data_IF_305157356471
#
_entry.id   IF_305157356471
#
_cell.length_a   1.000
_cell.length_b   1.000
_cell.length_c   1.000
_cell.angle_alpha   90.00
_cell.angle_beta   90.00
_cell.angle_gamma   90.00
#
_symmetry.space_group_name_H-M   'P 1'
#
loop_
_entity.id
_entity.type
_entity.pdbx_description
1 polymer ?
#
# COMPACT_ATOMS: atom_id res chain seq x y z
N UNK A 1 6.96 -12.22 -1.56
CA UNK A 1 5.86 -12.54 -0.82
C UNK A 1 4.70 -13.91 -1.51
N UNK A 2 3.98 -13.28 -2.28
CA UNK A 2 3.36 -14.03 -3.58
C UNK A 2 4.06 -14.95 -3.81
N UNK A 3 5.21 -14.86 -4.88
CA UNK A 3 6.14 -15.95 -5.15
C UNK A 3 6.87 -17.24 -4.63
N UNK A 4 6.30 -16.54 -3.15
CA UNK A 4 7.23 -17.48 -1.66
C UNK A 4 5.87 -18.00 -1.32
N UNK A 5 4.46 -18.04 -1.97
CA UNK A 5 3.32 -18.20 -1.50
C UNK A 5 2.46 -18.05 -0.06
N UNK A 6 2.67 -16.49 0.18
CA UNK A 6 2.81 -16.47 1.41
C UNK A 6 1.35 -15.18 1.76
N UNK A 7 0.10 -15.20 2.20
CA UNK A 7 -0.76 -14.76 1.96
C UNK A 7 -0.57 -13.14 1.59
N UNK A 8 -1.07 -12.36 0.75
CA UNK A 8 -0.68 -10.66 0.73
C UNK A 8 -2.66 -10.30 0.90
N UNK A 9 -2.71 -9.02 0.91
CA UNK A 9 -3.59 -8.33 1.11
C UNK A 9 -3.77 -8.34 -0.25
N UNK A 10 -5.16 -8.16 -0.95
CA UNK A 10 -5.64 -7.86 -2.59
C UNK A 10 -4.85 -6.48 -2.73
N UNK A 11 -5.02 -6.15 -4.09
CA UNK A 11 -4.74 -4.73 -4.07
C UNK A 11 -3.89 -4.61 -5.90
N UNK A 12 -3.14 -3.86 -6.25
CA UNK A 12 -2.97 -3.07 -7.20
C UNK A 12 -2.05 -4.56 -8.04
N UNK A 13 -1.89 -4.40 -9.11
CA UNK A 13 -0.60 -5.30 -9.82
C UNK A 13 0.51 -4.57 -9.78
N UNK A 14 1.07 -3.67 -9.03
CA UNK A 14 1.78 -2.63 -9.31
C UNK A 14 1.75 -1.11 -8.83
N UNK A 15 2.67 -0.56 -9.62
CA UNK A 15 2.31 1.46 -9.46
C UNK A 15 1.09 1.57 -10.39
N UNK A 16 0.22 2.62 -9.73
CA UNK A 16 -0.99 2.76 -10.21
C UNK A 16 -0.38 4.03 -11.19
N UNK A 17 -0.54 4.54 -12.37
CA UNK A 17 0.38 5.55 -13.26
C UNK A 17 -0.61 6.82 -13.29
N UNK A 18 -1.97 6.66 -12.43
CA UNK A 18 -2.95 7.57 -11.93
C UNK A 18 -4.36 7.45 -11.45
N UNK A 19 -4.82 8.15 -11.09
CA UNK A 19 -6.34 8.34 -10.57
C UNK A 19 -7.06 7.43 -10.67
N UNK A 20 -7.08 7.36 -12.35
CA UNK A 20 -8.32 6.86 -13.38
C UNK A 20 -8.49 4.95 -13.32
N UNK A 21 -6.23 4.46 -12.87
CA UNK A 21 -6.24 2.91 -12.70
C UNK A 21 -7.08 2.78 -11.46
N UNK A 22 -6.74 3.75 -10.33
CA UNK A 22 -7.51 3.61 -9.05
C UNK A 22 -8.77 3.48 -9.41
N UNK A 23 -9.44 4.33 -9.93
CA UNK A 23 -11.09 3.75 -10.11
C UNK A 23 -11.82 2.60 -10.99
N UNK A 24 -10.45 2.12 -11.72
CA UNK A 24 -10.85 0.97 -12.02
C UNK A 24 -10.77 -0.50 -10.84
N UNK A 25 -10.57 0.05 -9.67
CA UNK A 25 -10.42 -1.33 -8.76
C UNK A 25 -11.41 -1.78 -8.36
N UNK A 26 -11.81 -3.07 -8.00
CA UNK A 26 -12.84 -3.79 -7.53
C UNK A 26 -14.04 -2.64 -6.69
N UNK A 27 -15.19 -2.54 -6.42
CA UNK A 27 -16.11 -1.87 -6.03
C UNK A 27 -15.83 -1.95 -4.28
N UNK A 28 -15.55 -3.33 -3.70
CA UNK A 28 -15.16 -3.89 -2.68
C UNK A 28 -14.32 -3.60 -2.16
N UNK A 29 -13.22 -2.88 -2.61
CA UNK A 29 -11.72 -2.35 -2.56
C UNK A 29 -12.19 -0.39 -2.93
N UNK A 30 -13.35 0.09 -2.54
CA UNK A 30 -13.69 1.50 -2.72
C UNK A 30 -13.62 2.08 -1.54
N UNK A 31 -13.56 1.32 -0.77
CA UNK A 31 -12.83 1.63 0.79
C UNK A 31 -11.11 1.00 1.24
N UNK A 32 -10.31 2.01 -0.35
CA UNK A 32 -9.02 2.00 -0.79
C UNK A 32 -7.92 2.40 -0.04
N UNK A 33 -6.99 1.71 0.22
CA UNK A 33 -6.11 2.14 0.88
C UNK A 33 -5.13 2.45 -0.04
N UNK A 34 -4.59 4.01 -0.42
CA UNK A 34 -3.38 4.19 -0.85
C UNK A 34 -2.10 4.51 0.01
N UNK A 35 -0.83 3.98 -0.93
CA UNK A 35 -0.06 3.73 -0.09
C UNK A 35 1.21 4.03 -1.09
N UNK A 36 2.05 5.17 -0.50
CA UNK A 36 3.39 5.76 -1.17
C UNK A 36 4.49 4.32 -1.12
N UNK A 37 5.17 3.84 -2.11
CA UNK A 37 6.05 2.87 -2.47
C UNK A 37 7.24 3.40 -1.50
N UNK A 38 7.73 4.54 -1.74
CA UNK A 38 8.57 5.36 -0.70
C UNK A 38 8.01 5.54 0.32
N UNK A 39 8.15 4.98 1.46
CA UNK A 39 7.17 5.46 2.63
C UNK A 39 7.55 4.88 3.86
N UNK A 40 7.18 5.56 5.17
CA UNK A 40 8.11 5.51 6.13
C UNK A 40 7.31 5.79 7.42
N UNK A 41 7.15 5.57 8.68
CA UNK A 41 7.07 6.47 9.82
C UNK A 41 5.38 7.29 9.42
N UNK A 42 4.63 6.63 9.12
CA UNK A 42 2.84 6.77 8.73
C UNK A 42 2.77 7.99 7.75
N UNK A 43 3.44 8.25 7.29
CA UNK A 43 3.36 9.39 5.94
C UNK A 43 3.17 8.54 4.63
N UNK A 44 2.33 9.33 3.81
CA UNK A 44 1.85 8.67 2.52
C UNK A 44 0.93 7.38 2.37
N UNK A 45 0.00 7.30 3.40
CA UNK A 45 -0.84 6.40 3.68
C UNK A 45 -2.43 7.08 3.90
N UNK A 46 -3.50 6.96 2.95
CA UNK A 46 -4.86 7.51 2.93
C UNK A 46 -5.48 6.24 2.28
N UNK A 47 -6.62 6.06 3.43
CA UNK A 47 -7.93 5.48 3.26
C UNK A 47 -8.98 6.47 2.39
N UNK A 48 -9.34 6.16 1.36
CA UNK A 48 -10.43 6.64 0.44
C UNK A 48 -11.82 5.66 0.74
N UNK A 49 -13.24 6.29 1.06
CA UNK A 49 -14.32 5.63 1.21
C UNK A 49 -15.36 5.72 0.31
N UNK A 50 -14.81 6.59 -0.72
CA UNK A 50 -15.73 6.85 -2.14
C UNK A 50 -14.82 7.37 -3.24
N UNK A 51 -15.56 7.65 -4.55
CA UNK A 51 -14.84 7.96 -5.46
C UNK A 51 -13.77 9.27 -5.39
N UNK A 52 -14.49 10.40 -4.61
CA UNK A 52 -14.29 12.03 -4.29
C UNK A 52 -13.19 11.97 -3.14
N UNK A 53 -13.17 11.00 -2.25
CA UNK A 53 -11.75 10.65 -1.24
C UNK A 53 -10.87 10.06 -2.06
N UNK A 54 -11.06 9.10 -2.54
CA UNK A 54 -10.33 8.71 -3.74
C UNK A 54 -9.15 9.44 -4.39
N UNK A 55 -10.12 10.22 -5.23
CA UNK A 55 -9.41 11.33 -5.99
C UNK A 55 -8.59 12.02 -5.26
N UNK A 56 -9.06 12.96 -4.31
CA UNK A 56 -8.59 13.95 -3.56
C UNK A 56 -7.74 13.17 -2.39
N UNK A 57 -7.64 11.92 -2.08
CA UNK A 57 -6.26 11.28 -1.57
C UNK A 57 -5.58 11.21 -2.20
N UNK A 58 -5.56 10.17 -3.49
CA UNK A 58 -4.46 10.03 -4.35
C UNK A 58 -3.53 11.30 -4.34
N UNK A 59 -4.32 12.36 -5.48
CA UNK A 59 -3.42 13.45 -5.26
C UNK A 59 -2.21 14.44 -4.10
N UNK A 60 -3.10 14.52 -3.18
CA UNK A 60 -2.56 14.82 -1.97
C UNK A 60 -1.46 13.58 -1.50
N UNK A 61 -1.34 12.41 -1.48
CA UNK A 61 -0.84 11.43 -1.50
C UNK A 61 0.35 11.23 -1.85
N UNK A 62 0.43 11.34 -3.60
CA UNK A 62 1.54 11.21 -4.52
C UNK A 62 2.27 12.77 -4.41
N UNK A 63 1.66 13.79 -3.85
CA UNK A 63 2.59 15.06 -3.81
C UNK A 63 3.27 14.75 -2.28
N UNK A 64 2.60 14.27 -1.00
CA UNK A 64 3.31 13.91 -0.06
C UNK A 64 4.81 12.65 0.06
N UNK A 65 4.29 11.78 -1.06
CA UNK A 65 5.33 11.15 -1.24
C UNK A 65 6.64 11.48 -2.25
N UNK A 66 6.00 12.49 -2.95
CA UNK A 66 7.26 12.98 -3.81
C UNK A 66 7.86 13.90 -3.12
N UNK A 67 7.00 14.62 -2.42
CA UNK A 67 7.97 15.70 -1.67
C UNK A 67 9.00 14.88 -0.39
N UNK A 68 8.14 14.17 0.38
CA UNK A 68 8.69 13.42 1.78
C UNK A 68 10.31 12.49 0.68
N UNK A 69 9.99 11.61 0.05
CA UNK A 69 11.00 11.26 -0.57
C UNK A 69 11.81 10.79 -1.78
N UNK A 70 10.73 11.71 -2.32
CA UNK A 70 11.96 12.16 -3.97
C UNK A 70 10.70 11.19 -4.96
N UNK A 71 9.89 10.31 -4.41
CA UNK A 71 8.96 8.97 -5.04
C UNK A 71 7.57 9.63 -5.01
N UNK A 72 6.56 10.03 -5.85
CA UNK A 72 5.19 10.07 -5.63
C UNK A 72 4.88 8.80 -6.24
N UNK A 73 5.71 7.21 -6.48
CA UNK A 73 4.55 6.24 -6.83
C UNK A 73 4.01 6.06 -6.08
N UNK A 74 2.44 5.52 -6.15
CA UNK A 74 1.67 5.00 -5.62
C UNK A 74 0.90 3.89 -5.90
N UNK A 75 0.33 2.62 -4.88
CA UNK A 75 -0.05 1.30 -4.99
C UNK A 75 -1.10 1.49 -4.02
N UNK A 76 -2.03 0.84 -4.60
CA UNK A 76 -3.50 0.63 -3.64
C UNK A 76 -4.01 -1.25 -3.15
N UNK A 77 -4.52 -0.74 -1.74
CA UNK A 77 -4.78 -2.53 -1.25
C UNK A 77 -6.39 -2.18 -0.76
N UNK A 78 -6.96 -3.52 -0.39
CA UNK A 78 -8.02 -3.15 0.29
C UNK A 78 -7.78 -2.92 1.57
N UNK A 79 -8.37 -1.97 1.83
CA UNK A 79 -8.33 -1.49 3.17
C UNK A 79 -8.99 -3.03 4.45
N UNK A 80 -8.67 -3.14 4.87
CA UNK A 80 -9.18 -4.34 5.91
C UNK A 80 -9.52 -3.52 7.55
N UNK A 81 -10.88 -3.88 7.99
CA UNK A 81 -11.64 -3.04 9.22
C UNK A 81 -11.81 -4.21 10.23
N UNK A 82 -11.14 -2.70 10.87
CA UNK A 82 -10.64 -4.10 12.79
C UNK A 82 -9.42 -4.97 12.79
N UNK A 83 -8.46 -4.70 12.21
CA UNK A 83 -7.40 -5.36 12.06
C UNK A 83 -6.90 -5.17 12.97
N UNK A 84 -5.49 -6.33 13.66
CA UNK A 84 -4.49 -6.31 14.41
C UNK A 84 -3.24 -6.22 13.78
N UNK A 85 -2.12 -5.50 13.92
CA UNK A 85 -0.94 -5.73 13.66
C UNK A 85 -0.37 -6.73 13.97
N UNK A 86 0.34 -7.04 13.41
CA UNK A 86 0.76 -8.45 13.64
C UNK A 86 2.42 -8.26 12.85
N UNK A 87 3.65 -8.48 14.17
CA UNK A 87 4.53 -9.05 12.76
C UNK A 87 5.42 -9.95 13.66
N UNK A 88 6.28 -10.63 12.72
CA UNK A 88 7.01 -11.45 13.06
C UNK A 88 8.12 -11.26 12.89
N UNK A 89 9.27 -11.05 14.66
CA UNK A 89 10.91 -11.21 14.26
C UNK A 89 11.32 -12.29 13.43
N UNK A 90 12.30 -12.33 12.29
CA UNK A 90 13.69 -12.74 11.80
C UNK A 90 14.54 -12.58 12.17
N UNK A 91 15.37 -13.81 12.21
CA UNK A 91 16.66 -13.72 12.09
C UNK A 91 17.59 -14.11 11.44
N UNK A 92 18.81 -13.95 10.94
CA UNK A 92 19.48 -14.96 9.58
C UNK A 92 20.72 -14.57 9.66
N UNK A 93 21.71 -15.51 9.65
CA UNK A 93 22.90 -15.52 9.32
C UNK A 93 23.57 -15.78 7.75
N UNK A 94 24.99 -15.44 7.30
CA UNK A 94 25.19 -15.53 5.90
C UNK A 94 25.05 -17.28 6.00
N UNK A 95 25.33 -18.00 6.65
CA UNK A 95 25.76 -19.81 6.48
C UNK A 95 24.39 -20.49 6.00
N UNK A 96 23.21 -19.51 5.73
CA UNK A 96 22.01 -20.04 5.84
C UNK A 96 20.81 -20.33 7.08
N UNK A 97 21.34 -20.11 8.11
CA UNK A 97 20.33 -20.16 9.05
C UNK A 97 19.75 -19.56 9.18
N UNK A 98 18.16 -19.66 9.55
CA UNK A 98 17.18 -18.53 9.80
C UNK A 98 15.63 -18.99 10.98
N UNK A 99 15.73 -18.50 11.86
CA UNK A 99 15.01 -18.54 12.75
C UNK A 99 14.33 -17.85 12.93
N UNK A 100 12.82 -17.66 13.22
CA UNK A 100 11.68 -16.92 12.55
C UNK A 100 10.49 -17.12 14.08
#
# INVERSE_FOLDING_TARGET
MIKANVPVVPGSDGLMKDVSEAKKSPKNWLSGHHKATAGGGGKGIRVARDEKELETGFRMTEQEAQTAFGNGGLYMEKFIENFRHIEIQIVGDSYGNVII
#
